data_IF_248347841631
#
_entry.id   IF_248347841631
#
_cell.length_a   1.000
_cell.length_b   1.000
_cell.length_c   1.000
_cell.angle_alpha   90.00
_cell.angle_beta   90.00
_cell.angle_gamma   90.00
#
_symmetry.space_group_name_H-M   'P 1'
#
loop_
_entity.id
_entity.type
_entity.pdbx_description
1 polymer ?
#
# COMPACT_ATOMS: atom_id res chain seq x y z
N UNK A 1 -47.84 28.70 62.51
CA UNK A 1 -49.37 29.67 61.77
C UNK A 1 -50.07 28.91 60.55
N UNK A 2 -50.94 28.18 61.27
CA UNK A 2 -52.05 28.02 59.96
C UNK A 2 -51.46 27.10 59.26
N UNK A 3 -52.12 25.75 58.80
CA UNK A 3 -52.53 24.90 57.52
C UNK A 3 -52.69 25.20 56.67
N UNK A 4 -53.55 24.32 55.52
CA UNK A 4 -52.64 23.22 54.38
C UNK A 4 -53.36 23.82 52.99
N UNK A 5 -52.89 22.20 52.30
CA UNK A 5 -54.25 21.17 51.30
C UNK A 5 -53.20 21.44 50.03
N UNK A 6 -54.01 20.20 49.77
CA UNK A 6 -54.00 19.46 48.19
C UNK A 6 -52.97 19.23 47.55
N UNK A 7 -53.33 17.77 46.80
CA UNK A 7 -52.55 17.39 45.20
C UNK A 7 -53.61 17.26 43.94
N UNK A 8 -52.82 17.66 43.22
CA UNK A 8 -54.02 17.48 41.96
C UNK A 8 -52.77 16.40 40.94
N UNK A 9 -53.41 15.82 40.04
CA UNK A 9 -52.67 14.72 39.57
C UNK A 9 -53.11 15.50 37.79
N UNK A 10 -52.00 15.85 37.39
CA UNK A 10 -52.62 15.94 35.78
C UNK A 10 -52.30 15.36 34.49
N UNK A 11 -53.48 14.59 34.21
CA UNK A 11 -53.12 13.46 33.30
C UNK A 11 -52.37 14.92 32.12
N UNK A 12 -51.48 13.86 31.74
CA UNK A 12 -50.90 14.44 29.81
C UNK A 12 -51.51 13.63 29.18
N UNK A 13 -52.37 13.81 28.07
CA UNK A 13 -52.45 13.46 27.06
C UNK A 13 -51.65 13.37 25.89
N UNK A 14 -51.12 12.32 25.27
CA UNK A 14 -50.14 12.42 24.15
C UNK A 14 -50.59 12.72 22.69
N UNK A 15 -50.67 13.47 22.19
CA UNK A 15 -51.26 13.84 21.16
C UNK A 15 -49.58 13.16 20.36
N UNK A 16 -50.09 12.28 19.60
CA UNK A 16 -48.79 11.60 18.50
C UNK A 16 -49.25 12.71 17.24
N UNK A 17 -48.06 13.05 16.92
CA UNK A 17 -47.82 14.01 16.17
C UNK A 17 -47.39 13.38 14.93
N UNK A 18 -48.04 12.71 13.30
CA UNK A 18 -47.51 11.86 12.27
C UNK A 18 -46.53 12.39 11.47
N UNK A 19 -45.20 12.52 12.36
CA UNK A 19 -44.33 13.56 11.59
C UNK A 19 -43.50 12.23 11.25
N UNK A 20 -43.42 12.15 9.88
CA UNK A 20 -42.64 11.39 9.24
C UNK A 20 -40.99 11.40 10.06
N UNK A 21 -40.08 10.53 10.63
CA UNK A 21 -38.79 10.76 11.02
C UNK A 21 -38.38 10.70 9.54
N UNK A 22 -37.38 10.99 9.52
CA UNK A 22 -36.70 11.23 8.36
C UNK A 22 -35.30 11.03 9.04
N UNK A 23 -34.98 9.53 9.05
CA UNK A 23 -33.98 9.31 9.65
C UNK A 23 -32.87 9.20 8.44
N UNK A 24 -32.07 10.53 8.93
CA UNK A 24 -30.92 10.68 7.87
C UNK A 24 -30.10 9.23 7.52
N UNK A 25 -30.22 9.14 6.32
CA UNK A 25 -29.39 7.63 5.83
C UNK A 25 -28.44 8.22 5.81
N UNK A 26 -27.52 7.35 6.78
CA UNK A 26 -26.31 7.42 6.93
C UNK A 26 -26.02 7.22 5.41
N UNK A 27 -25.09 8.13 4.60
CA UNK A 27 -24.65 7.82 3.57
C UNK A 27 -23.22 8.13 3.80
N UNK A 28 -23.16 6.42 4.21
CA UNK A 28 -21.43 5.74 4.01
C UNK A 28 -21.23 6.30 2.86
N UNK A 29 -19.87 6.89 2.95
CA UNK A 29 -19.22 7.69 2.36
C UNK A 29 -18.74 5.71 1.56
N UNK A 30 -19.46 5.67 0.03
CA UNK A 30 -18.74 4.73 -0.57
C UNK A 30 -17.42 5.23 -1.20
N UNK A 31 -16.23 5.15 0.15
CA UNK A 31 -15.16 5.25 -0.77
C UNK A 31 -14.93 4.16 -2.35
N UNK A 32 -15.01 4.99 -3.27
CA UNK A 32 -15.00 3.82 -4.36
C UNK A 32 -13.51 3.29 -4.21
N UNK A 33 -13.71 1.57 -4.71
CA UNK A 33 -12.76 0.96 -4.52
C UNK A 33 -11.49 0.73 -5.38
N UNK A 34 -10.45 1.41 -5.58
CA UNK A 34 -9.38 1.33 -6.37
C UNK A 34 -9.13 -0.13 -7.30
N UNK A 35 -9.49 -0.28 -8.43
CA UNK A 35 -9.59 -1.34 -9.14
C UNK A 35 -8.14 -0.87 -10.05
N UNK A 36 -8.01 -1.98 -10.74
CA UNK A 36 -7.25 -2.25 -12.38
C UNK A 36 -8.25 -1.59 -13.47
N UNK A 37 -9.44 -1.43 -13.02
CA UNK A 37 -10.28 -1.34 -14.44
C UNK A 37 -10.61 0.01 -14.45
N UNK A 38 -10.32 0.71 -12.75
CA UNK A 38 -11.43 2.02 -12.99
C UNK A 38 -10.14 2.85 -12.36
N UNK A 39 -8.69 2.49 -12.31
CA UNK A 39 -7.54 3.04 -11.65
C UNK A 39 -6.52 2.66 -12.83
N UNK A 40 -5.93 3.93 -13.22
CA UNK A 40 -4.91 3.60 -14.32
C UNK A 40 -3.98 3.48 -14.06
N UNK A 41 -2.39 3.12 -14.23
CA UNK A 41 -1.03 2.83 -13.69
C UNK A 41 -0.98 4.19 -13.52
N UNK A 42 0.10 4.88 -12.26
CA UNK A 42 0.73 6.03 -12.54
C UNK A 42 1.52 6.42 -13.13
N UNK A 43 1.58 7.82 -13.38
CA UNK A 43 2.39 7.90 -14.57
C UNK A 43 3.74 8.73 -13.72
N UNK A 44 3.37 9.34 -12.84
CA UNK A 44 4.59 10.22 -11.66
C UNK A 44 4.26 9.35 -10.20
N UNK A 45 5.20 9.56 -9.36
CA UNK A 45 5.01 9.15 -8.00
C UNK A 45 5.67 10.54 -7.12
N UNK A 46 5.11 11.51 -6.11
CA UNK A 46 5.98 12.36 -4.98
C UNK A 46 6.69 11.64 -4.34
N UNK A 47 7.76 11.80 -4.37
CA UNK A 47 8.91 11.57 -2.97
C UNK A 47 9.22 12.55 -2.76
N UNK A 48 8.59 12.52 -0.91
CA UNK A 48 9.39 13.92 -0.28
C UNK A 48 10.93 13.09 0.00
N UNK A 49 11.65 13.92 -0.09
CA UNK A 49 13.28 14.09 -0.02
C UNK A 49 13.54 14.69 1.19
N UNK A 50 13.90 13.46 2.52
CA UNK A 50 14.50 13.81 3.65
C UNK A 50 15.86 13.68 4.07
N UNK A 51 16.01 15.24 4.77
CA UNK A 51 17.42 15.09 5.08
C UNK A 51 18.14 14.29 5.42
N UNK A 52 19.63 13.79 4.87
CA UNK A 52 20.15 12.32 4.96
C UNK A 52 19.66 11.02 4.87
N UNK A 53 18.97 11.20 4.32
CA UNK A 53 17.85 9.87 4.29
C UNK A 53 17.58 9.50 5.48
N UNK A 54 17.29 10.23 6.56
CA UNK A 54 16.68 9.58 7.85
C UNK A 54 15.27 9.66 8.12
N UNK A 55 14.97 8.69 8.36
CA UNK A 55 13.30 8.61 8.60
C UNK A 55 12.92 10.00 9.56
N UNK A 56 13.24 10.12 10.26
CA UNK A 56 13.44 10.99 11.26
C UNK A 56 13.69 12.68 10.78
N UNK A 57 14.20 12.48 9.65
CA UNK A 57 14.87 13.39 9.17
C UNK A 57 13.75 14.82 8.76
N UNK A 58 13.99 16.22 8.73
CA UNK A 58 12.98 17.15 8.08
C UNK A 58 13.07 16.60 6.66
N UNK A 59 11.82 17.06 6.19
CA UNK A 59 11.34 16.89 4.16
C UNK A 59 12.12 18.55 4.19
N UNK A 60 12.68 18.43 3.15
CA UNK A 60 13.20 19.52 2.75
C UNK A 60 12.90 19.89 1.62
N UNK A 61 12.51 18.92 0.50
CA UNK A 61 11.27 19.41 -0.67
C UNK A 61 10.33 17.99 -1.24
N UNK A 62 10.03 18.21 -1.91
CA UNK A 62 8.75 16.78 -2.82
C UNK A 62 9.04 17.19 -4.21
N UNK A 63 9.62 15.79 -4.52
CA UNK A 63 10.15 15.19 -6.09
C UNK A 63 8.99 14.98 -6.85
N UNK A 64 9.05 15.27 -8.10
CA UNK A 64 7.93 14.42 -8.67
C UNK A 64 8.92 13.38 -9.70
N UNK A 65 8.57 12.06 -10.22
CA UNK A 65 9.63 11.17 -10.63
C UNK A 65 8.51 10.15 -11.58
N UNK A 66 8.97 9.86 -12.90
CA UNK A 66 8.45 8.80 -13.14
C UNK A 66 7.87 7.77 -12.28
N UNK A 67 6.97 6.94 -13.06
CA UNK A 67 6.66 6.19 -11.67
C UNK A 67 7.67 4.38 -12.20
N UNK A 68 7.83 4.18 -12.77
CA UNK A 68 8.78 3.04 -13.62
C UNK A 68 10.15 3.36 -13.31
N UNK A 69 10.96 4.85 -13.34
CA UNK A 69 11.88 5.53 -13.21
C UNK A 69 11.51 5.11 -11.41
N UNK A 70 11.18 5.66 -10.53
CA UNK A 70 10.96 5.48 -9.40
C UNK A 70 10.95 4.08 -9.05
N UNK A 71 10.73 2.98 -9.66
CA UNK A 71 10.25 1.51 -8.96
C UNK A 71 12.19 0.93 -9.31
N UNK A 72 12.66 1.22 -10.60
CA UNK A 72 14.47 0.85 -11.12
C UNK A 72 15.28 1.45 -10.43
N UNK A 73 14.56 2.86 -9.32
CA UNK A 73 15.88 3.20 -8.37
C UNK A 73 15.46 2.71 -7.14
N UNK A 74 14.03 2.18 -6.76
CA UNK A 74 13.68 1.77 -5.48
C UNK A 74 14.68 0.20 -5.52
N UNK A 75 14.22 -0.68 -6.26
CA UNK A 75 14.21 -2.12 -6.62
C UNK A 75 16.08 -2.02 -5.72
N UNK A 76 16.97 -1.80 -6.78
CA UNK A 76 18.27 -2.21 -6.16
C UNK A 76 18.96 -1.57 -4.88
N UNK A 77 17.91 -0.78 -4.20
CA UNK A 77 18.07 -0.99 -2.48
C UNK A 77 17.49 -1.83 -1.78
N UNK A 78 16.51 -2.37 -2.28
CA UNK A 78 16.01 -3.23 -1.31
C UNK A 78 15.96 -4.68 -2.03
N UNK A 79 16.44 -5.29 -2.94
CA UNK A 79 17.00 -6.65 -3.89
C UNK A 79 18.22 -6.41 -3.95
N UNK A 80 19.31 -6.91 -3.42
CA UNK A 80 20.68 -7.03 -4.14
C UNK A 80 20.65 -7.32 -5.88
N UNK A 81 21.01 -6.97 -6.85
CA UNK A 81 21.47 -6.90 -8.34
C UNK A 81 21.56 -8.42 -8.50
N UNK A 82 22.06 -9.02 -7.82
CA UNK A 82 22.93 -10.51 -8.11
C UNK A 82 21.68 -11.70 -8.08
N UNK A 83 21.17 -10.97 -7.24
CA UNK A 83 20.16 -12.35 -6.78
C UNK A 83 19.13 -12.92 -7.84
N UNK A 84 18.60 -13.96 -8.06
CA UNK A 84 17.77 -14.54 -8.82
C UNK A 84 16.66 -13.58 -9.46
N UNK A 85 16.73 -13.72 -10.83
CA UNK A 85 16.27 -13.70 -11.60
C UNK A 85 14.38 -13.32 -11.15
N UNK A 86 14.05 -14.29 -10.90
CA UNK A 86 12.77 -14.71 -10.54
C UNK A 86 12.63 -13.98 -9.24
N UNK A 87 13.28 -13.51 -8.04
CA UNK A 87 13.19 -13.23 -6.72
C UNK A 87 12.97 -11.71 -6.75
N UNK A 88 14.15 -11.22 -8.53
CA UNK A 88 13.94 -9.27 -8.67
C UNK A 88 13.00 -9.40 -9.34
N UNK A 89 12.25 -9.68 -9.98
CA UNK A 89 10.45 -9.87 -10.78
C UNK A 89 10.11 -9.93 -9.50
N UNK A 90 9.53 -10.68 -8.82
CA UNK A 90 9.01 -10.58 -7.31
C UNK A 90 8.81 -9.45 -6.37
N UNK A 91 10.58 -9.16 -6.04
CA UNK A 91 10.38 -7.56 -5.38
C UNK A 91 10.04 -6.22 -6.15
N UNK A 92 10.23 -6.51 -7.69
CA UNK A 92 10.05 -5.77 -8.84
C UNK A 92 8.33 -5.56 -8.76
N UNK A 93 7.65 -6.29 -8.42
CA UNK A 93 6.47 -6.80 -8.10
C UNK A 93 5.47 -5.69 -6.77
N UNK A 94 6.34 -6.23 -5.74
CA UNK A 94 6.26 -5.57 -4.67
C UNK A 94 6.71 -3.87 -4.81
N UNK A 95 7.95 -3.35 -4.98
CA UNK A 95 7.63 -2.02 -5.13
C UNK A 95 6.77 -1.37 -6.21
N UNK A 96 6.51 -2.02 -7.32
CA UNK A 96 5.36 -1.34 -7.82
C UNK A 96 3.81 -1.39 -7.19
N UNK A 97 3.24 -2.52 -6.69
CA UNK A 97 2.06 -2.50 -6.20
C UNK A 97 2.47 -1.49 -4.57
N UNK A 98 3.67 -1.54 -4.12
CA UNK A 98 3.51 -0.66 -2.53
C UNK A 98 3.50 0.82 -3.45
N UNK A 99 4.10 1.07 -4.37
CA UNK A 99 4.14 2.41 -4.69
C UNK A 99 2.68 2.78 -5.31
N UNK A 100 2.70 1.77 -6.33
CA UNK A 100 1.11 2.57 -6.45
C UNK A 100 -0.22 2.87 -5.75
N UNK A 101 -0.43 1.94 -4.34
CA UNK A 101 -1.11 1.86 -3.38
C UNK A 101 -0.67 3.35 -2.78
N UNK A 102 0.43 3.85 -2.40
CA UNK A 102 0.51 4.75 -1.86
C UNK A 102 0.46 6.63 -2.81
N UNK A 103 0.57 6.36 -3.84
CA UNK A 103 -0.03 6.99 -4.94
C UNK A 103 -1.59 7.83 -4.59
N UNK A 104 -2.35 6.54 -4.19
CA UNK A 104 -3.19 6.44 -4.46
C UNK A 104 -3.70 7.11 -2.76
N UNK A 105 -3.18 6.52 -2.12
CA UNK A 105 -3.24 7.30 0.17
C UNK A 105 -2.26 8.31 -0.26
N UNK A 106 -2.14 9.35 -0.13
CA UNK A 106 -0.66 10.52 -0.28
C UNK A 106 -1.14 10.66 1.69
N UNK A 107 -0.02 11.12 2.11
CA UNK A 107 -0.08 11.67 3.33
C UNK A 107 0.78 13.32 3.00
N UNK A 108 0.42 14.34 4.23
CA UNK A 108 0.96 15.23 4.57
C UNK A 108 1.17 15.21 5.94
N UNK A 109 3.02 15.56 5.70
CA UNK A 109 3.59 15.74 6.97
C UNK A 109 4.27 16.93 6.66
N UNK A 110 4.43 17.85 7.98
CA UNK A 110 4.96 19.20 8.07
C UNK A 110 4.72 20.35 7.01
N UNK A 111 3.77 20.40 6.67
CA UNK A 111 2.91 21.03 5.22
C UNK A 111 3.49 20.49 3.93
N UNK A 112 3.91 19.28 3.43
CA UNK A 112 4.03 18.78 2.33
C UNK A 112 3.03 17.64 2.56
N UNK A 113 2.20 17.30 1.37
CA UNK A 113 1.84 16.09 0.56
C UNK A 113 2.66 15.79 -0.78
N UNK A 114 2.87 14.13 -0.40
CA UNK A 114 3.16 13.49 -1.16
C UNK A 114 3.04 12.06 -0.70
N UNK A 115 3.56 10.71 -1.78
CA UNK A 115 2.86 9.11 -1.98
C UNK A 115 3.92 8.25 -1.33
N UNK A 116 5.26 8.84 -1.01
CA UNK A 116 6.35 8.14 -0.32
C UNK A 116 7.20 9.05 0.10
N UNK A 117 8.26 8.40 1.08
CA UNK A 117 10.02 9.20 1.13
C UNK A 117 10.47 8.21 0.71
N UNK A 118 11.97 9.30 0.80
CA UNK A 118 13.25 8.41 0.56
C UNK A 118 13.64 7.23 1.02
N UNK A 119 13.22 7.53 2.19
CA UNK A 119 13.69 6.77 3.50
C UNK A 119 13.03 5.06 3.68
N UNK A 120 13.51 4.39 4.80
CA UNK A 120 12.85 2.94 4.80
C UNK A 120 11.00 3.54 6.06
N UNK A 121 10.99 4.69 5.85
CA UNK A 121 9.36 4.33 6.24
C UNK A 121 8.78 4.13 4.94
N UNK A 122 9.17 4.08 3.72
CA UNK A 122 8.32 3.23 2.39
C UNK A 122 9.14 2.79 1.88
N UNK A 123 9.84 3.38 1.11
CA UNK A 123 10.83 2.24 0.52
C UNK A 123 12.32 2.92 0.10
N UNK A 124 13.46 2.56 0.84
CA UNK A 124 14.60 3.17 0.25
C UNK A 124 14.90 3.94 -1.44
N UNK A 125 14.53 4.99 -1.41
CA UNK A 125 14.70 5.66 -2.85
C UNK A 125 15.74 6.39 -2.93
N UNK A 126 16.54 6.38 -4.18
CA UNK A 126 18.00 7.10 -4.26
C UNK A 126 18.27 7.33 -5.69
N UNK A 127 17.89 8.21 -6.03
CA UNK A 127 18.06 8.92 -7.33
C UNK A 127 19.60 8.37 -8.51
N UNK A 128 18.61 7.84 -10.09
CA UNK A 128 19.63 7.36 -10.63
C UNK A 128 20.57 6.45 -9.95
N UNK A 129 20.03 5.64 -9.32
CA UNK A 129 20.74 4.45 -8.52
C UNK A 129 20.08 2.90 -9.16
N UNK A 130 19.50 2.79 -10.29
CA UNK A 130 18.84 1.77 -11.33
C UNK A 130 20.04 0.49 -11.70
N UNK A 131 19.94 -0.08 -11.60
CA UNK A 131 20.98 -1.19 -12.21
C UNK A 131 20.17 -2.28 -13.06
N UNK A 132 21.39 -2.94 -13.83
CA UNK A 132 20.51 -3.59 -15.51
C UNK A 132 19.93 -4.65 -15.05
N UNK A 133 20.12 -5.84 -14.15
CA UNK A 133 19.36 -6.45 -13.49
C UNK A 133 18.33 -6.35 -12.93
N UNK A 134 18.14 -5.41 -12.02
CA UNK A 134 16.95 -4.78 -11.48
C UNK A 134 15.52 -4.00 -12.64
N UNK A 135 16.21 -3.48 -13.06
CA UNK A 135 15.54 -2.68 -14.15
C UNK A 135 14.89 -3.54 -14.90
N UNK A 136 15.90 -4.66 -15.59
CA UNK A 136 15.24 -5.56 -16.67
C UNK A 136 13.98 -6.52 -15.77
N UNK A 137 13.76 -6.56 -14.14
CA UNK A 137 13.07 -7.01 -13.73
C UNK A 137 11.60 -6.43 -13.89
N UNK A 138 12.08 -4.98 -13.37
CA UNK A 138 11.20 -3.76 -13.36
C UNK A 138 10.22 -3.57 -15.16
N UNK A 139 11.50 -3.89 -15.89
CA UNK A 139 10.59 -4.27 -17.20
C UNK A 139 9.74 -5.17 -17.65
N UNK A 140 9.92 -6.33 -16.95
CA UNK A 140 9.77 -7.35 -17.24
C UNK A 140 8.47 -7.90 -16.80
N UNK A 141 8.03 -7.00 -15.74
CA UNK A 141 6.67 -7.27 -14.79
C UNK A 141 5.88 -6.13 -15.00
N UNK A 142 6.22 -5.22 -15.90
CA UNK A 142 5.88 -3.81 -16.05
C UNK A 142 4.25 -3.89 -16.42
N UNK A 143 3.54 -4.84 -17.61
CA UNK A 143 2.46 -4.79 -18.05
C UNK A 143 1.50 -5.65 -17.03
N UNK A 144 2.10 -6.44 -15.84
CA UNK A 144 1.01 -6.88 -15.01
C UNK A 144 1.12 -6.40 -13.25
N UNK A 145 -0.07 -6.26 -12.90
CA UNK A 145 -0.31 -5.97 -11.09
C UNK A 145 -0.56 -7.09 -10.91
N UNK A 146 -0.19 -7.47 -9.59
CA UNK A 146 -0.77 -8.37 -8.51
C UNK A 146 -1.32 -7.92 -7.18
N UNK A 147 -2.68 -7.99 -7.82
CA UNK A 147 -3.89 -7.34 -6.92
C UNK A 147 -4.51 -8.56 -6.52
N UNK A 148 -5.70 -8.04 -5.28
CA UNK A 148 -6.94 -8.72 -4.93
C UNK A 148 -7.33 -9.38 -5.68
N UNK A 149 -8.49 -10.42 -5.94
CA UNK A 149 -8.96 -11.43 -6.67
C UNK A 149 -10.20 -10.10 -7.39
N UNK A 150 -10.86 -9.64 -6.67
CA UNK A 150 -11.50 -8.77 -7.43
C UNK A 150 -11.20 -7.63 -8.09
N UNK A 151 -9.65 -7.30 -8.56
CA UNK A 151 -9.06 -6.57 -9.12
C UNK A 151 -8.36 -5.25 -8.28
N UNK A 152 -8.83 -5.22 -6.80
CA UNK A 152 -8.75 -4.65 -6.10
C UNK A 152 -6.93 -4.03 -5.85
N UNK A 153 -6.26 -2.67 -5.87
CA UNK A 153 -5.32 -2.40 -5.48
C UNK A 153 -4.92 -1.91 -4.42
N UNK A 154 -3.69 -2.84 -4.12
CA UNK A 154 -3.35 -2.48 -2.57
C UNK A 154 -2.22 -3.32 -2.27
N UNK A 155 -1.18 -2.51 -1.45
CA UNK A 155 0.52 -2.62 -0.86
C UNK A 155 0.49 -4.60 -0.87
N UNK A 156 1.94 -4.63 -1.46
CA UNK A 156 2.67 -5.43 -1.10
C UNK A 156 3.87 -5.62 -0.48
N UNK A 157 3.31 -5.53 0.84
CA UNK A 157 4.50 -5.09 1.85
C UNK A 157 5.67 -6.24 1.77
N UNK A 158 6.94 -5.80 2.67
CA UNK A 158 8.26 -6.39 2.30
C UNK A 158 9.01 -5.96 3.76
N UNK A 159 10.06 -7.25 3.95
CA UNK A 159 11.20 -6.21 4.98
C UNK A 159 12.00 -7.62 4.54
N UNK A 160 13.35 -8.04 4.94
CA UNK A 160 14.81 -8.36 5.26
C UNK A 160 14.18 -9.35 5.22
N UNK A 161 13.76 -9.93 6.17
CA UNK A 161 14.05 -11.67 7.10
C UNK A 161 15.05 -12.26 7.09
N UNK A 162 14.77 -13.78 7.29
CA UNK A 162 16.39 -14.08 7.57
C UNK A 162 16.70 -14.55 6.63
N UNK A 163 18.20 -14.45 6.28
CA UNK A 163 19.00 -15.19 5.13
C UNK A 163 18.84 -16.75 4.85
N UNK A 164 19.05 -17.12 3.63
CA UNK A 164 18.85 -18.73 3.46
C UNK A 164 17.60 -19.60 4.03
N UNK A 165 16.18 -18.82 4.30
CA UNK A 165 15.37 -19.05 4.59
C UNK A 165 14.32 -18.84 4.27
N UNK A 166 13.27 -19.55 4.04
CA UNK A 166 11.52 -18.96 3.63
C UNK A 166 10.68 -18.10 4.08
N UNK A 167 11.41 -17.80 5.29
CA UNK A 167 10.90 -17.11 6.39
C UNK A 167 9.53 -17.59 6.53
N UNK A 168 8.97 -18.99 6.87
CA UNK A 168 7.88 -19.43 6.95
C UNK A 168 6.57 -18.26 7.61
N UNK A 169 7.42 -18.15 9.04
CA UNK A 169 6.48 -17.18 9.54
C UNK A 169 5.82 -15.76 8.98
N UNK A 170 5.82 -15.48 7.47
CA UNK A 170 5.10 -14.31 6.72
C UNK A 170 4.51 -15.33 5.12
N UNK A 171 4.65 -16.67 5.68
CA UNK A 171 3.73 -17.51 5.12
C UNK A 171 2.13 -16.90 5.03
N UNK A 172 1.45 -16.39 3.26
CA UNK A 172 0.43 -15.87 3.64
C UNK A 172 0.13 -14.43 4.97
N UNK A 173 0.77 -14.19 5.01
CA UNK A 173 1.03 -12.67 6.17
C UNK A 173 0.75 -11.25 5.11
N UNK A 174 0.49 -11.46 3.92
CA UNK A 174 0.32 -10.14 3.00
C UNK A 174 1.83 -9.45 3.19
N UNK A 175 2.40 -10.41 3.57
CA UNK A 175 4.14 -9.74 3.41
C UNK A 175 5.37 -10.82 3.20
N UNK A 176 6.49 -10.31 2.14
CA UNK A 176 7.08 -10.33 1.72
C UNK A 176 8.45 -10.97 2.10
N UNK A 177 9.15 -11.56 2.41
CA UNK A 177 10.85 -11.79 2.79
C UNK A 177 11.38 -11.50 1.66
N UNK A 178 12.47 -10.25 1.98
CA UNK A 178 13.41 -10.60 0.59
C UNK A 178 14.47 -11.00 0.58
N UNK A 179 14.48 -11.65 1.86
CA UNK A 179 15.59 -13.13 1.69
C UNK A 179 15.16 -14.20 1.56
N UNK A 180 13.79 -14.50 2.22
CA UNK A 180 12.76 -15.90 1.37
C UNK A 180 12.67 -15.93 0.03
N UNK A 181 12.36 -14.52 -0.50
CA UNK A 181 12.38 -14.40 -1.95
C UNK A 181 13.64 -15.01 -2.69
N UNK A 182 14.52 -14.77 -2.05
CA UNK A 182 15.63 -15.14 -2.74
C UNK A 182 16.21 -16.67 -2.71
N UNK A 183 15.45 -17.23 -1.13
CA UNK A 183 15.51 -18.55 -0.77
C UNK A 183 14.57 -19.18 -1.74
N UNK A 184 13.63 -18.71 -2.51
CA UNK A 184 12.38 -19.71 -2.27
C UNK A 184 13.25 -19.70 -4.54
N UNK A 185 13.65 -18.79 -4.46
CA UNK A 185 13.77 -18.89 -6.32
C UNK A 185 15.52 -19.36 -6.63
N UNK A 186 16.37 -19.80 -5.98
CA UNK A 186 17.22 -20.89 -5.29
C UNK A 186 16.80 -22.29 -5.36
N UNK A 187 15.52 -22.45 -5.28
CA UNK A 187 14.46 -23.94 -4.53
C UNK A 187 13.98 -23.99 -5.90
N UNK A 188 13.83 -22.75 -7.03
CA UNK A 188 13.64 -22.92 -8.31
C UNK A 188 12.09 -22.43 -8.76
N UNK A 189 11.53 -22.05 -7.84
CA UNK A 189 9.83 -21.33 -7.78
C UNK A 189 10.64 -19.76 -8.98
N UNK A 190 9.44 -19.73 -9.44
CA UNK A 190 9.24 -18.44 -10.35
C UNK A 190 8.43 -17.35 -9.18
N UNK A 191 9.13 -15.89 -9.98
CA UNK A 191 8.20 -14.64 -9.02
C UNK A 191 6.74 -15.14 -8.92
N UNK A 192 5.87 -15.86 -9.83
CA UNK A 192 4.40 -16.16 -9.31
C UNK A 192 4.06 -16.98 -8.40
N UNK A 193 5.01 -17.75 -8.27
CA UNK A 193 4.87 -18.55 -7.52
C UNK A 193 5.11 -18.52 -6.05
N UNK A 194 6.45 -17.31 -6.30
CA UNK A 194 6.86 -16.61 -4.73
C UNK A 194 5.79 -15.55 -4.07
N UNK A 195 5.20 -15.09 -5.10
CA UNK A 195 4.40 -14.13 -4.96
C UNK A 195 3.08 -14.61 -4.18
N UNK A 196 2.71 -15.58 -5.12
CA UNK A 196 1.85 -17.01 -4.08
C UNK A 196 1.76 -17.34 -2.84
N UNK A 197 2.83 -17.56 -2.05
CA UNK A 197 3.87 -18.07 -1.25
C UNK A 197 3.40 -17.06 0.31
N UNK A 198 3.37 -15.71 -0.49
CA UNK A 198 3.39 -14.19 0.89
C UNK A 198 1.86 -13.91 0.98
N UNK A 199 1.28 -13.38 -0.43
CA UNK A 199 0.14 -12.44 -0.26
C UNK A 199 -0.41 -13.78 -1.42
N UNK A 200 -1.64 -14.02 -0.36
CA UNK A 200 -2.71 -15.05 -0.15
C UNK A 200 -4.19 -14.11 -0.46
N UNK A 201 -4.96 -14.65 -1.59
CA UNK A 201 -6.09 -14.07 -1.94
C UNK A 201 -5.28 -12.82 -3.12
N UNK A 202 -4.56 -13.22 -3.82
CA UNK A 202 -4.15 -12.35 -4.90
C UNK A 202 -4.18 -12.78 -5.97
N UNK A 203 -4.23 -11.87 -7.06
CA UNK A 203 -4.04 -12.64 -8.69
C UNK A 203 -2.80 -11.82 -9.56
N UNK A 204 -2.16 -12.21 -10.32
CA UNK A 204 -1.24 -11.76 -11.39
C UNK A 204 -2.80 -11.14 -12.40
N UNK A 205 -2.68 -9.87 -12.80
CA UNK A 205 -3.74 -9.78 -14.34
C UNK A 205 -2.64 -8.75 -14.89
N UNK A 206 -3.25 -8.26 -15.88
CA UNK A 206 -2.57 -7.90 -16.93
C UNK A 206 -3.33 -6.36 -16.66
N UNK A 207 -2.09 -5.46 -16.10
CA UNK A 207 -2.54 -4.03 -15.81
C UNK A 207 -3.35 -2.79 -16.56
N UNK A 208 -4.02 -2.51 -16.64
CA UNK A 208 -4.76 -1.09 -17.69
C UNK A 208 -3.86 -0.47 -19.10
#
# INVERSE_FOLDING_TARGET
MKRPWIAAMALFAVLLWGGAVVVPSAHGQVYAYHTIYNTPLPSVIHVAIRANNDPRGQILWVQTVGFQEYCSDVLPNEWFSNWKPEALKAGAMAVKMFGWYHVLHPVTIDGFTFDVDNTTNFQEYKYMSGRFETDQAVRNIWPYAYVYTNGGIGPLDFRAGIPNNANWMYNHSQKMAQWGSEYLANAGMNYIQILGFYYTGRTLLQGP
#
